data_IF_914554885083
#
_entry.id   IF_914554885083
#
_cell.length_a   1.000
_cell.length_b   1.000
_cell.length_c   1.000
_cell.angle_alpha   90.00
_cell.angle_beta   90.00
_cell.angle_gamma   90.00
#
_symmetry.space_group_name_H-M   'P 1'
#
loop_
_entity.id
_entity.type
_entity.pdbx_description
1 polymer ?
#
# COMPACT_ATOMS: atom_id res chain seq x y z
N UNK A 1 14.15 -23.88 55.63
CA UNK A 1 14.38 -23.14 54.46
C UNK A 1 15.74 -23.41 53.69
N UNK A 2 16.53 -24.36 54.05
CA UNK A 2 17.83 -25.33 53.39
C UNK A 2 17.44 -26.14 51.84
N UNK A 3 16.04 -27.02 51.47
CA UNK A 3 15.85 -27.43 50.77
C UNK A 3 15.86 -26.60 49.24
N UNK A 4 15.56 -26.19 48.98
CA UNK A 4 15.11 -24.78 47.80
C UNK A 4 16.96 -24.59 47.62
N UNK A 5 17.66 -23.92 48.35
CA UNK A 5 19.24 -23.99 48.39
C UNK A 5 19.98 -25.43 48.12
N UNK A 6 19.78 -26.35 48.23
CA UNK A 6 20.24 -27.69 47.98
C UNK A 6 19.58 -28.10 46.54
N UNK A 7 18.74 -28.06 46.69
CA UNK A 7 17.79 -28.28 45.02
C UNK A 7 18.49 -27.68 43.96
N UNK A 8 18.65 -26.07 44.05
CA UNK A 8 19.38 -25.41 43.34
C UNK A 8 20.91 -25.61 42.75
N UNK A 9 21.17 -26.25 43.99
CA UNK A 9 23.41 -26.84 43.97
C UNK A 9 23.03 -28.01 43.23
N UNK A 10 21.79 -28.86 43.35
CA UNK A 10 21.76 -30.22 42.68
C UNK A 10 21.38 -30.10 41.44
N UNK A 11 20.77 -28.96 40.94
CA UNK A 11 20.28 -28.82 39.29
C UNK A 11 21.43 -28.39 38.58
N UNK A 12 22.18 -27.58 39.34
CA UNK A 12 23.29 -26.81 38.89
C UNK A 12 24.53 -27.53 38.35
N UNK A 13 24.80 -28.75 38.83
CA UNK A 13 25.40 -29.71 38.88
C UNK A 13 25.51 -30.57 38.37
N UNK A 14 23.93 -31.06 37.89
CA UNK A 14 23.83 -31.73 37.05
C UNK A 14 23.35 -31.85 35.37
N UNK A 15 23.94 -31.30 34.74
CA UNK A 15 23.66 -30.86 33.23
C UNK A 15 22.52 -31.52 33.12
N UNK A 16 22.54 -32.92 32.67
CA UNK A 16 21.39 -33.52 32.43
C UNK A 16 19.64 -33.09 32.51
N UNK A 17 19.41 -32.71 33.78
CA UNK A 17 18.37 -32.14 34.36
C UNK A 17 17.94 -30.43 34.07
N UNK A 18 19.45 -29.71 33.90
CA UNK A 18 19.01 -28.67 33.48
C UNK A 18 18.68 -28.79 32.01
N UNK A 19 19.23 -29.52 31.05
CA UNK A 19 18.48 -29.53 29.49
C UNK A 19 17.36 -29.91 29.60
N UNK A 20 17.14 -30.85 30.32
CA UNK A 20 15.41 -31.49 30.38
C UNK A 20 14.55 -30.43 30.80
N UNK A 21 14.59 -29.37 31.87
CA UNK A 21 13.86 -28.10 31.96
C UNK A 21 13.79 -27.13 30.80
N UNK A 22 15.06 -26.78 30.18
CA UNK A 22 15.12 -26.05 29.61
C UNK A 22 14.31 -26.27 27.99
N UNK A 23 14.68 -27.76 27.86
CA UNK A 23 13.98 -28.35 26.69
C UNK A 23 11.99 -28.28 26.82
N UNK A 24 11.91 -28.17 27.73
CA UNK A 24 10.64 -28.62 28.47
C UNK A 24 9.86 -27.13 28.49
N UNK A 25 10.83 -26.09 29.52
CA UNK A 25 10.67 -24.84 29.15
C UNK A 25 10.43 -23.57 27.07
N UNK A 26 11.55 -24.69 26.58
CA UNK A 26 11.31 -23.81 25.39
C UNK A 26 10.53 -24.34 24.87
N UNK A 27 9.99 -25.77 24.78
CA UNK A 27 8.80 -26.79 24.44
C UNK A 27 7.33 -25.82 24.08
N UNK A 28 7.09 -24.83 25.62
CA UNK A 28 6.27 -25.28 26.45
C UNK A 28 5.95 -23.32 26.15
N UNK A 29 6.88 -22.54 25.74
CA UNK A 29 7.59 -21.10 25.05
C UNK A 29 6.74 -21.32 23.48
N UNK A 30 7.47 -22.18 22.79
CA UNK A 30 6.90 -22.00 21.54
C UNK A 30 5.10 -22.52 21.33
N UNK A 31 5.11 -23.31 21.81
CA UNK A 31 3.41 -23.18 22.03
C UNK A 31 2.90 -22.03 22.33
N UNK A 32 2.87 -21.78 23.75
CA UNK A 32 2.85 -20.02 23.74
C UNK A 32 2.66 -18.75 23.20
N UNK A 33 3.69 -18.72 22.65
CA UNK A 33 4.38 -17.74 21.60
C UNK A 33 3.69 -17.77 20.03
N UNK A 34 3.41 -18.88 19.80
CA UNK A 34 2.47 -19.39 18.58
C UNK A 34 1.11 -19.04 18.40
N UNK A 35 0.36 -19.33 19.76
CA UNK A 35 -1.12 -19.21 19.91
C UNK A 35 -1.20 -17.51 19.97
N UNK A 36 -0.10 -17.11 20.47
CA UNK A 36 -0.15 -15.47 20.93
C UNK A 36 -0.04 -14.31 20.08
N UNK A 37 0.64 -14.84 19.08
CA UNK A 37 1.07 -13.95 17.68
C UNK A 37 -0.02 -14.20 17.15
N UNK A 38 -0.48 -15.41 16.32
CA UNK A 38 -2.12 -15.75 15.95
C UNK A 38 -3.02 -14.53 16.41
N UNK A 39 -2.77 -14.56 17.83
CA UNK A 39 -4.23 -14.12 18.47
C UNK A 39 -4.04 -12.43 18.17
N UNK A 40 -2.42 -11.90 18.41
CA UNK A 40 -2.37 -10.47 18.41
C UNK A 40 -2.50 -10.13 17.18
N UNK A 41 -1.94 -10.72 16.41
CA UNK A 41 -2.00 -10.34 14.82
C UNK A 41 -3.86 -10.46 14.03
N UNK A 42 -4.40 -11.16 14.59
CA UNK A 42 -5.59 -11.05 14.14
C UNK A 42 -6.45 -10.13 14.91
N UNK A 43 -6.22 -9.67 15.93
CA UNK A 43 -6.85 -8.74 16.41
C UNK A 43 -6.93 -7.26 16.04
N UNK A 44 -5.30 -7.03 16.04
CA UNK A 44 -4.86 -5.64 15.11
C UNK A 44 -4.82 -5.54 13.56
N UNK A 45 -5.14 -6.93 13.30
CA UNK A 45 -5.51 -6.80 11.59
C UNK A 45 -6.77 -6.60 11.44
N UNK A 46 -7.74 -7.18 12.35
CA UNK A 46 -9.62 -6.75 12.64
C UNK A 46 -9.76 -5.48 12.59
N UNK A 47 -8.90 -4.92 13.69
CA UNK A 47 -8.94 -3.08 14.39
C UNK A 47 -8.19 -2.31 12.98
N UNK A 48 -7.43 -2.90 12.24
CA UNK A 48 -6.54 -1.79 10.99
C UNK A 48 -7.80 -2.04 10.05
N UNK A 49 -8.49 -2.88 9.69
CA UNK A 49 -9.72 -3.10 8.40
C UNK A 49 -10.54 -2.11 9.03
N UNK A 50 -11.35 -2.65 10.55
CA UNK A 50 -12.38 -1.74 10.41
C UNK A 50 -12.03 -0.23 11.00
N UNK A 51 -10.93 0.29 11.77
CA UNK A 51 -10.77 1.53 11.81
C UNK A 51 -10.25 2.43 10.85
N UNK A 52 -10.57 2.20 9.58
CA UNK A 52 -10.43 3.17 8.99
C UNK A 52 -11.68 3.58 7.90
N UNK A 53 -12.78 2.24 8.06
CA UNK A 53 -13.63 2.65 7.62
C UNK A 53 -15.17 2.66 8.66
N UNK A 54 -16.03 2.94 8.27
CA UNK A 54 -17.42 2.88 8.75
C UNK A 54 -17.66 1.54 8.73
N UNK A 55 -18.77 1.36 9.79
CA UNK A 55 -18.91 -0.25 10.06
C UNK A 55 -20.30 -0.59 9.22
N UNK A 56 -20.76 -0.17 8.48
CA UNK A 56 -21.80 0.57 7.72
C UNK A 56 -21.93 1.66 6.72
N UNK A 57 -22.11 1.12 5.24
CA UNK A 57 -21.81 2.50 4.13
C UNK A 57 -23.46 2.29 3.43
N UNK A 58 -23.94 3.22 3.36
CA UNK A 58 -25.16 3.29 2.72
C UNK A 58 -24.94 4.13 1.52
N UNK A 59 -24.88 3.92 0.27
CA UNK A 59 -24.40 4.22 -0.92
C UNK A 59 -25.92 4.62 -2.11
N UNK A 60 -25.93 5.55 -3.02
CA UNK A 60 -26.35 5.32 -3.76
C UNK A 60 -25.88 5.39 -5.02
N UNK A 61 -26.45 4.11 -5.67
CA UNK A 61 -26.08 3.60 -7.33
C UNK A 61 -26.10 4.90 -8.02
N UNK A 62 -26.00 6.16 -7.95
CA UNK A 62 -26.71 7.27 -8.45
C UNK A 62 -24.71 8.19 -8.40
N UNK A 63 -24.47 8.68 -9.73
CA UNK A 63 -23.04 9.08 -9.61
C UNK A 63 -22.95 10.94 -9.61
N UNK A 64 -23.79 11.43 -9.47
CA UNK A 64 -24.79 12.06 -9.05
C UNK A 64 -24.51 12.50 -7.65
N UNK A 65 -24.75 11.46 -7.07
CA UNK A 65 -24.86 11.52 -5.63
C UNK A 65 -26.38 12.16 -5.56
N UNK A 66 -26.94 11.63 -4.02
CA UNK A 66 -27.81 12.21 -4.01
C UNK A 66 -28.21 13.31 -2.71
N UNK A 67 -28.62 14.15 -2.35
CA UNK A 67 -28.94 15.07 -1.60
C UNK A 67 -29.25 14.75 -0.34
N UNK A 68 -28.74 14.43 0.62
CA UNK A 68 -28.81 13.68 2.20
C UNK A 68 -30.35 14.40 2.80
N UNK A 69 -31.39 14.02 2.01
CA UNK A 69 -32.66 14.68 2.87
C UNK A 69 -32.86 13.92 4.55
N UNK A 70 -33.51 14.59 5.33
CA UNK A 70 -33.75 14.18 6.59
C UNK A 70 -34.58 13.27 6.18
N UNK A 71 -35.36 12.69 5.43
CA UNK A 71 -36.19 11.68 5.14
C UNK A 71 -34.92 10.05 5.18
N UNK A 72 -33.99 10.07 5.12
CA UNK A 72 -33.70 9.05 4.37
C UNK A 72 -32.24 8.84 5.56
N UNK A 73 -32.19 9.97 7.02
CA UNK A 73 -31.59 9.74 7.77
C UNK A 73 -32.82 9.41 8.95
N UNK A 74 -33.37 9.98 8.91
CA UNK A 74 -35.00 9.72 9.98
C UNK A 74 -35.44 7.83 9.67
N UNK A 75 -35.44 7.51 8.33
CA UNK A 75 -35.67 6.29 8.27
C UNK A 75 -34.54 5.05 8.28
N UNK A 76 -33.14 5.44 8.84
CA UNK A 76 -31.85 4.99 9.44
C UNK A 76 -32.09 4.45 10.55
N UNK A 77 -32.80 5.75 11.12
CA UNK A 77 -32.36 6.19 12.51
C UNK A 77 -33.93 5.43 13.09
N UNK A 78 -34.76 5.23 11.98
CA UNK A 78 -36.47 4.13 12.56
C UNK A 78 -35.91 2.71 12.26
N UNK A 79 -34.79 2.58 11.86
CA UNK A 79 -34.96 1.01 11.68
C UNK A 79 -33.45 0.16 12.48
N UNK A 80 -32.69 1.21 13.15
CA UNK A 80 -31.24 0.47 13.63
C UNK A 80 -31.57 1.23 15.23
N UNK A 81 -32.22 2.10 15.42
CA UNK A 81 -32.74 2.76 17.03
C UNK A 81 -31.75 3.57 17.55
N UNK A 82 -31.55 3.29 18.69
CA UNK A 82 -30.46 3.43 19.38
C UNK A 82 -29.20 3.12 19.32
N UNK A 83 -28.22 1.71 18.43
CA UNK A 83 -27.64 1.00 18.37
C UNK A 83 -26.67 1.66 17.49
N UNK A 84 -27.06 3.20 16.62
CA UNK A 84 -25.90 4.24 15.94
C UNK A 84 -25.39 4.84 17.31
N UNK A 85 -24.36 3.93 17.17
CA UNK A 85 -22.86 5.42 17.89
C UNK A 85 -22.67 6.99 17.48
N UNK A 86 -22.78 6.52 15.91
CA UNK A 86 -22.69 7.90 15.56
C UNK A 86 -22.73 7.83 13.75
N UNK A 87 -23.55 8.86 13.21
CA UNK A 87 -23.65 8.80 11.53
C UNK A 87 -23.01 10.77 10.78
N UNK A 88 -22.64 9.95 9.89
CA UNK A 88 -21.82 11.42 9.31
C UNK A 88 -22.48 10.94 7.87
N UNK A 89 -22.73 11.98 6.94
CA UNK A 89 -23.02 12.24 5.56
C UNK A 89 -21.33 12.52 4.89
N UNK A 90 -21.10 11.35 3.89
CA UNK A 90 -19.94 12.05 2.68
C UNK A 90 -19.73 11.53 1.86
N UNK A 91 -19.00 12.48 0.74
CA UNK A 91 -19.08 12.55 -0.86
C UNK A 91 -18.63 11.96 -1.20
N UNK A 92 -18.11 11.17 -1.97
CA UNK A 92 -16.63 10.27 -2.22
C UNK A 92 -16.62 10.56 -3.76
N UNK A 93 -15.67 11.22 -4.58
CA UNK A 93 -15.24 11.58 -5.65
C UNK A 93 -13.79 10.50 -6.27
N UNK A 94 -13.33 10.21 -7.75
CA UNK A 94 -12.45 10.11 -8.00
C UNK A 94 -11.52 11.38 -8.42
N UNK A 95 -10.52 12.09 -8.43
CA UNK A 95 -9.56 13.25 -8.82
C UNK A 95 -8.24 12.57 -9.49
N UNK A 96 -7.64 13.86 -10.07
CA UNK A 96 -6.65 13.78 -9.99
C UNK A 96 -5.55 14.86 -9.64
N UNK A 97 -5.03 14.56 -8.68
CA UNK A 97 -4.27 15.52 -8.24
C UNK A 97 -2.48 15.92 -8.81
N UNK A 98 -2.57 17.15 -9.28
CA UNK A 98 -1.56 17.33 -9.67
C UNK A 98 -0.40 18.73 -9.19
N UNK A 99 0.27 17.82 -8.10
CA UNK A 99 1.62 18.93 -7.56
C UNK A 99 3.12 19.18 -8.65
N UNK A 100 3.24 20.52 -8.29
CA UNK A 100 4.52 20.57 -8.85
C UNK A 100 5.70 20.48 -8.07
N UNK A 101 6.07 19.51 -8.16
CA UNK A 101 7.62 19.33 -7.42
C UNK A 101 8.78 19.57 -8.45
N UNK A 102 9.86 20.68 -8.31
CA UNK A 102 10.75 21.09 -8.69
C UNK A 102 10.13 21.58 -10.10
N UNK A 103 10.76 21.21 -11.08
CA UNK A 103 10.55 21.69 -12.61
C UNK A 103 9.29 20.25 -12.96
N UNK A 104 9.06 19.77 -12.40
CA UNK A 104 8.10 18.45 -12.98
C UNK A 104 6.61 18.35 -12.25
N UNK A 105 5.68 18.84 -13.35
CA UNK A 105 4.15 18.07 -12.80
C UNK A 105 4.06 16.56 -12.39
N UNK A 106 4.02 15.98 -11.54
CA UNK A 106 3.60 14.69 -10.91
C UNK A 106 2.37 14.72 -10.76
N UNK A 107 1.46 13.92 -11.52
CA UNK A 107 -0.10 13.72 -11.15
C UNK A 107 -0.41 12.37 -11.03
N UNK A 108 -1.25 12.40 -9.58
CA UNK A 108 -1.85 10.97 -9.03
C UNK A 108 -3.15 10.67 -9.15
N UNK A 109 -3.46 9.71 -9.29
CA UNK A 109 -5.17 9.45 -9.17
C UNK A 109 -5.80 9.37 -7.68
N UNK A 110 -6.49 10.21 -7.04
CA UNK A 110 -7.05 10.57 -5.65
C UNK A 110 -7.76 10.47 -5.50
N UNK A 111 -8.69 9.92 -4.33
CA UNK A 111 -9.52 9.55 -3.68
C UNK A 111 -10.09 10.81 -3.12
N UNK A 112 -10.78 12.08 -3.55
CA UNK A 112 -11.64 12.86 -2.40
C UNK A 112 -12.75 12.76 -1.58
N UNK A 113 -12.88 12.97 -0.80
CA UNK A 113 -14.27 12.61 0.36
C UNK A 113 -14.22 13.73 0.93
N UNK A 114 -15.46 14.44 0.14
CA UNK A 114 -15.97 15.33 1.37
C UNK A 114 -16.42 14.64 2.98
N UNK A 115 -16.03 15.83 4.05
CA UNK A 115 -16.80 14.88 5.24
C UNK A 115 -17.19 16.36 5.66
N UNK A 116 -18.17 16.20 6.65
CA UNK A 116 -18.39 17.50 7.85
C UNK A 116 -17.28 16.70 8.92
N UNK A 117 -16.72 17.52 9.28
CA UNK A 117 -15.23 17.23 10.27
C UNK A 117 -15.99 17.11 11.77
N UNK A 118 -17.30 17.92 11.68
CA UNK A 118 -17.80 17.04 13.30
C UNK A 118 -18.76 15.96 13.34
N UNK A 119 -19.02 15.56 13.01
CA UNK A 119 -20.11 14.19 12.58
C UNK A 119 -19.14 13.44 12.35
N UNK A 120 -17.80 13.44 11.46
CA UNK A 120 -16.74 12.56 11.19
C UNK A 120 -16.03 11.84 12.45
N UNK A 121 -15.83 13.02 13.08
CA UNK A 121 -15.02 12.74 14.39
C UNK A 121 -16.08 11.76 15.40
N UNK A 122 -17.10 11.17 15.26
CA UNK A 122 -17.99 10.57 15.94
C UNK A 122 -18.06 8.61 15.11
N UNK A 123 -17.70 8.82 14.40
CA UNK A 123 -17.92 7.43 13.45
C UNK A 123 -16.26 6.75 12.73
N UNK A 124 -15.22 7.66 13.18
CA UNK A 124 -13.65 7.24 13.03
C UNK A 124 -12.87 7.33 13.24
N UNK A 125 -11.42 7.11 13.31
CA UNK A 125 -10.79 7.91 14.19
C UNK A 125 -9.66 8.52 13.43
N UNK A 126 -10.46 9.16 12.51
CA UNK A 126 -9.31 10.16 11.68
C UNK A 126 -8.98 11.31 12.29
N UNK A 127 -9.45 11.64 13.42
CA UNK A 127 -8.90 13.51 14.38
C UNK A 127 -7.80 12.85 14.69
N UNK A 128 -7.63 11.24 15.28
CA UNK A 128 -6.71 10.80 15.96
C UNK A 128 -5.37 11.00 15.36
N UNK A 129 -5.21 10.83 14.01
CA UNK A 129 -4.55 10.82 13.01
C UNK A 129 -3.55 12.12 12.84
N UNK A 130 -4.42 13.33 12.52
CA UNK A 130 -4.28 14.56 12.06
C UNK A 130 -2.82 15.19 13.13
N UNK A 131 -1.80 15.29 12.63
CA UNK A 131 -0.83 15.63 13.27
C UNK A 131 -1.06 16.98 13.90
N UNK A 132 -1.50 18.32 12.57
CA UNK A 132 -1.81 19.72 13.21
C UNK A 132 -2.80 19.85 14.25
N UNK A 133 -3.63 18.71 14.25
CA UNK A 133 -5.19 19.16 14.82
C UNK A 133 -5.00 19.15 16.40
N UNK A 134 -5.37 19.26 18.00
CA UNK A 134 -5.39 19.18 18.62
C UNK A 134 -5.57 17.96 19.29
N UNK A 135 -5.34 17.03 20.09
CA UNK A 135 -6.24 16.05 20.47
C UNK A 135 -7.85 16.38 20.72
N UNK A 136 -8.32 15.63 20.54
CA UNK A 136 -10.06 15.84 20.69
C UNK A 136 -10.62 17.09 20.52
N UNK A 137 -10.07 17.89 19.27
CA UNK A 137 -10.54 19.05 18.82
C UNK A 137 -11.29 18.65 17.30
N UNK A 138 -12.51 19.12 17.15
CA UNK A 138 -12.94 19.30 15.72
C UNK A 138 -12.06 19.64 14.36
N UNK A 139 -11.80 18.74 13.95
CA UNK A 139 -11.04 19.28 12.69
C UNK A 139 -11.16 20.65 11.79
N UNK A 140 -10.42 21.22 11.36
CA UNK A 140 -10.62 22.37 11.56
C UNK A 140 -9.83 22.60 9.90
N UNK A 141 -9.83 23.41 8.73
CA UNK A 141 -9.16 24.16 7.89
C UNK A 141 -8.37 25.15 8.44
N UNK A 142 -8.30 25.07 9.84
CA UNK A 142 -7.08 26.47 10.34
C UNK A 142 -6.22 26.16 10.99
N UNK A 143 -4.72 26.37 10.07
CA UNK A 143 -3.62 25.65 10.72
C UNK A 143 -2.97 26.47 11.81
N UNK A 144 -2.76 26.02 12.83
CA UNK A 144 -2.20 26.22 14.04
C UNK A 144 -0.91 26.88 13.41
N UNK A 145 -0.68 28.17 14.31
CA UNK A 145 0.70 29.17 14.02
C UNK A 145 1.73 28.53 13.71
N UNK A 146 2.00 27.81 14.29
CA UNK A 146 3.29 26.83 14.05
C UNK A 146 3.44 26.27 12.60
N UNK A 147 1.88 25.36 12.42
CA UNK A 147 2.02 25.36 11.58
C UNK A 147 2.17 26.05 10.38
N UNK A 148 1.80 26.64 10.33
CA UNK A 148 1.66 28.24 9.47
C UNK A 148 3.05 28.43 8.95
N UNK A 149 3.47 28.98 10.46
CA UNK A 149 5.09 29.22 10.36
C UNK A 149 5.94 28.22 9.75
N UNK A 150 5.91 26.83 9.92
CA UNK A 150 6.47 25.74 9.17
C UNK A 150 5.98 25.52 7.31
N UNK A 151 5.30 26.59 7.53
CA UNK A 151 4.59 26.34 6.02
C UNK A 151 5.41 27.55 5.34
N UNK A 152 5.23 28.36 6.04
CA UNK A 152 5.96 30.01 5.55
C UNK A 152 7.33 29.75 4.63
N UNK A 153 8.20 28.89 6.11
CA UNK A 153 9.55 28.66 5.94
C UNK A 153 9.95 28.01 4.98
N UNK A 154 9.05 26.91 4.36
CA UNK A 154 9.04 25.72 3.53
C UNK A 154 8.81 26.50 2.31
N UNK A 155 7.64 27.40 2.14
CA UNK A 155 7.83 28.14 0.66
C UNK A 155 8.50 29.05 0.64
N UNK A 156 8.97 30.04 1.78
CA UNK A 156 10.13 30.73 1.45
C UNK A 156 11.59 30.43 1.22
N UNK A 157 11.61 29.28 1.29
CA UNK A 157 13.11 28.00 1.05
C UNK A 157 12.71 27.71 0.04
N UNK A 158 11.55 27.35 -0.81
CA UNK A 158 11.45 26.91 -2.27
C UNK A 158 11.39 28.42 -3.18
N UNK A 159 10.65 29.23 -2.66
CA UNK A 159 10.97 30.45 -3.72
C UNK A 159 12.47 31.02 -3.50
N UNK A 160 13.43 31.33 -2.64
CA UNK A 160 14.81 31.40 -2.28
C UNK A 160 15.77 30.24 -3.40
N UNK A 161 15.11 28.67 -3.54
CA UNK A 161 15.90 27.97 -4.59
C UNK A 161 15.50 28.55 -5.84
N UNK A 162 13.97 28.97 -6.27
CA UNK A 162 13.64 29.43 -7.73
C UNK A 162 14.35 30.46 -7.86
N UNK A 163 14.74 31.71 -6.94
CA UNK A 163 15.17 32.88 -7.44
C UNK A 163 16.78 32.50 -7.41
N UNK A 164 17.32 31.77 -6.73
CA UNK A 164 18.47 31.62 -7.38
C UNK A 164 18.93 30.76 -8.25
N UNK A 165 18.07 30.12 -8.89
CA UNK A 165 18.08 29.05 -10.28
C UNK A 165 18.24 30.02 -11.41
N UNK A 166 17.12 31.19 -10.81
CA UNK A 166 17.00 32.16 -11.98
C UNK A 166 18.33 32.81 -12.57
N UNK A 167 18.73 33.43 -10.98
CA UNK A 167 19.99 34.56 -11.10
C UNK A 167 20.68 34.34 -11.16
N UNK A 168 21.78 32.75 -10.59
CA UNK A 168 22.56 32.30 -10.75
C UNK A 168 22.66 30.50 -11.39
N UNK A 169 21.87 30.24 -12.65
CA UNK A 169 21.40 28.96 -12.52
C UNK A 169 22.90 28.08 -12.81
N UNK A 170 22.84 27.01 -12.21
CA UNK A 170 24.29 26.01 -12.04
C UNK A 170 24.37 25.89 -13.65
N UNK A 171 26.27 25.80 -13.85
CA UNK A 171 26.29 25.86 -15.48
C UNK A 171 25.61 24.30 -15.79
N UNK A 172 25.28 24.52 -16.85
CA UNK A 172 24.88 23.25 -18.26
C UNK A 172 25.76 22.47 -18.15
N UNK A 173 26.05 21.68 -17.46
CA UNK A 173 26.76 20.70 -18.12
C UNK A 173 27.00 20.66 -19.65
N UNK A 174 27.82 20.85 -20.63
CA UNK A 174 27.62 20.90 -21.97
C UNK A 174 27.62 19.49 -21.97
N UNK A 175 26.72 18.76 -22.77
CA UNK A 175 26.81 17.23 -23.37
C UNK A 175 28.00 17.47 -23.55
N UNK A 176 28.92 16.70 -22.60
CA UNK A 176 30.29 16.12 -23.40
C UNK A 176 29.39 14.88 -24.40
N UNK A 177 29.27 15.39 -25.33
CA UNK A 177 29.09 14.12 -26.40
C UNK A 177 30.45 12.94 -26.38
N UNK A 178 29.75 11.99 -25.61
CA UNK A 178 30.38 11.21 -25.41
C UNK A 178 30.94 10.41 -26.70
N UNK A 179 31.75 10.69 -27.74
CA UNK A 179 32.04 10.17 -28.57
C UNK A 179 32.13 8.60 -28.75
N UNK A 180 30.79 7.97 -28.77
CA UNK A 180 31.52 6.45 -29.13
C UNK A 180 31.95 6.15 -30.17
N UNK A 181 33.70 6.12 -29.89
CA UNK A 181 33.99 5.62 -31.27
C UNK A 181 33.40 4.18 -31.90
N UNK A 182 32.89 4.20 -32.92
CA UNK A 182 32.22 2.64 -33.12
C UNK A 182 33.29 2.12 -33.35
N UNK A 183 33.30 0.73 -32.85
CA UNK A 183 34.78 0.18 -33.12
C UNK A 183 34.71 -0.28 -34.54
N UNK A 184 35.71 -0.19 -35.35
CA UNK A 184 35.52 -0.46 -37.01
C UNK A 184 35.57 -2.33 -36.82
N UNK A 185 34.60 -2.21 -37.55
CA UNK A 185 33.76 -3.70 -37.63
C UNK A 185 35.28 -4.58 -38.13
N UNK A 186 35.61 -5.34 -37.25
CA UNK A 186 36.18 -6.47 -37.82
C UNK A 186 35.68 -7.64 -37.63
N UNK A 187 35.47 -8.61 -39.25
CA UNK A 187 34.76 -9.61 -39.90
C UNK A 187 35.52 -10.69 -39.00
N UNK A 188 35.79 -11.05 -37.72
CA UNK A 188 35.97 -12.14 -37.29
C UNK A 188 34.55 -12.49 -36.28
N UNK A 189 33.73 -13.78 -36.18
CA UNK A 189 33.35 -14.23 -35.80
C UNK A 189 33.27 -14.29 -34.33
N UNK A 190 33.03 -13.86 -33.35
CA UNK A 190 32.91 -14.11 -31.78
C UNK A 190 32.85 -15.13 -31.33
N UNK A 191 33.95 -15.75 -30.58
CA UNK A 191 33.93 -17.31 -30.03
C UNK A 191 32.39 -17.88 -29.34
N UNK A 192 31.81 -18.59 -29.25
CA UNK A 192 30.74 -19.12 -28.98
C UNK A 192 30.85 -19.48 -27.60
N UNK A 193 29.57 -18.67 -26.68
CA UNK A 193 30.14 -18.77 -25.17
C UNK A 193 29.76 -20.48 -24.68
N UNK A 194 30.96 -20.27 -23.91
CA UNK A 194 30.80 -22.20 -23.43
C UNK A 194 30.07 -21.91 -21.99
N UNK A 195 29.08 -22.93 -22.74
CA UNK A 195 27.84 -23.31 -21.51
C UNK A 195 28.44 -24.33 -20.78
N UNK A 196 28.77 -24.99 -19.46
CA UNK A 196 29.17 -25.98 -19.14
C UNK A 196 28.29 -26.70 -18.72
N UNK A 197 28.15 -27.82 -19.84
CA UNK A 197 27.38 -28.69 -19.70
C UNK A 197 27.99 -30.04 -18.95
N UNK A 198 27.61 -29.67 -17.52
CA UNK A 198 27.23 -30.92 -16.32
C UNK A 198 26.28 -30.77 -15.28
N UNK A 199 25.02 -31.01 -15.31
CA UNK A 199 24.14 -31.53 -14.39
C UNK A 199 22.94 -31.95 -15.04
N UNK A 200 23.20 -33.42 -15.11
CA UNK A 200 21.60 -34.13 -15.69
C UNK A 200 21.11 -33.65 -14.04
N UNK A 201 20.12 -33.02 -13.98
CA UNK A 201 18.88 -33.09 -13.18
C UNK A 201 17.55 -32.45 -13.73
N UNK A 202 16.74 -33.70 -14.01
CA UNK A 202 15.55 -33.41 -14.83
C UNK A 202 14.47 -32.63 -14.43
N UNK A 203 14.06 -31.21 -14.90
CA UNK A 203 13.34 -30.32 -14.54
C UNK A 203 11.92 -31.24 -14.59
N UNK A 204 11.09 -31.07 -13.42
CA UNK A 204 10.04 -31.68 -13.26
C UNK A 204 8.65 -31.57 -14.03
N UNK A 205 8.87 -30.68 -15.02
CA UNK A 205 7.39 -29.95 -16.17
C UNK A 205 7.76 -31.06 -17.71
N UNK A 206 8.62 -31.85 -17.89
CA UNK A 206 8.61 -32.44 -19.37
C UNK A 206 7.46 -33.68 -19.30
N UNK A 207 7.08 -34.08 -18.52
CA UNK A 207 5.85 -35.01 -18.52
C UNK A 207 4.42 -34.77 -18.93
N UNK A 208 4.07 -34.38 -19.99
CA UNK A 208 2.73 -34.04 -20.05
C UNK A 208 2.46 -34.70 -21.98
N UNK A 209 1.46 -35.58 -21.84
CA UNK A 209 1.46 -36.45 -22.43
C UNK A 209 1.18 -36.27 -24.25
N UNK A 210 2.08 -37.10 -25.31
CA UNK A 210 1.58 -36.78 -26.73
C UNK A 210 -0.02 -37.14 -27.16
N UNK A 211 -0.50 -36.09 -28.24
CA UNK A 211 -1.61 -36.54 -28.68
C UNK A 211 -1.47 -37.06 -29.79
N UNK A 212 -2.06 -38.17 -29.98
CA UNK A 212 -2.12 -38.58 -31.36
C UNK A 212 -2.54 -38.62 -32.55
N UNK A 213 -2.69 -38.02 -33.54
CA UNK A 213 -3.25 -37.64 -34.82
C UNK A 213 -4.53 -37.98 -35.06
N UNK A 214 -5.57 -36.96 -35.61
CA UNK A 214 -6.68 -36.92 -36.43
C UNK A 214 -6.89 -36.02 -37.18
N UNK A 215 -7.04 -36.59 -38.43
CA UNK A 215 -7.62 -35.60 -39.23
C UNK A 215 -8.50 -34.73 -39.77
N UNK A 216 -8.03 -33.56 -40.46
CA UNK A 216 -9.14 -32.90 -41.68
C UNK A 216 -10.39 -32.45 -41.30
N UNK A 217 -11.00 -31.39 -41.07
CA UNK A 217 -11.75 -30.53 -42.07
C UNK A 217 -12.27 -29.22 -41.50
N UNK A 218 -12.12 -28.06 -42.67
CA UNK A 218 -12.96 -27.24 -43.10
C UNK A 218 -12.13 -25.87 -41.89
N UNK A 219 -11.70 -25.16 -43.33
CA UNK A 219 -11.67 -23.33 -43.07
C UNK A 219 -12.74 -22.97 -42.93
N UNK A 220 -12.68 -22.14 -41.82
CA UNK A 220 -13.46 -20.44 -41.44
C UNK A 220 -12.32 -19.27 -41.10
N UNK A 221 -12.67 -17.99 -42.10
CA UNK A 221 -12.21 -17.29 -42.03
C UNK A 221 -11.89 -16.21 -40.69
N UNK A 222 -11.16 -15.48 -40.73
CA UNK A 222 -11.10 -14.62 -39.11
C UNK A 222 -12.04 -13.17 -39.14
N UNK A 223 -13.13 -13.24 -38.29
CA UNK A 223 -14.31 -12.31 -38.37
C UNK A 223 -14.03 -10.62 -38.63
N UNK A 224 -12.87 -10.48 -38.35
CA UNK A 224 -12.82 -8.70 -37.67
C UNK A 224 -11.61 -8.04 -38.75
N UNK A 225 -11.69 -8.31 -39.74
CA UNK A 225 -10.05 -7.86 -40.55
C UNK A 225 -11.11 -6.66 -41.58
N UNK A 226 -11.84 -6.55 -41.57
CA UNK A 226 -12.58 -5.45 -42.76
C UNK A 226 -14.07 -4.85 -41.42
N UNK A 227 -13.30 -3.96 -41.49
CA UNK A 227 -14.33 -1.79 -41.24
C UNK A 227 -13.61 -1.40 -40.32
N UNK A 228 -12.89 -0.41 -40.67
CA UNK A 228 -12.09 0.76 -40.10
C UNK A 228 -12.31 1.60 -41.61
N UNK A 229 -13.08 2.50 -41.95
CA UNK A 229 -12.94 3.57 -42.77
C UNK A 229 -14.63 4.26 -43.01
N UNK A 230 -13.86 5.19 -42.04
CA UNK A 230 -14.90 6.97 -42.38
C UNK A 230 -16.29 6.45 -41.87
N UNK A 231 -16.30 7.46 -40.81
CA UNK A 231 -17.70 9.06 -40.85
C UNK A 231 -17.80 9.46 -39.25
N UNK A 232 -16.91 10.90 -39.06
CA UNK A 232 -18.03 11.93 -39.03
C UNK A 232 -19.34 11.70 -38.32
N UNK A 233 -19.27 12.67 -37.10
CA UNK A 233 -20.00 13.54 -36.27
C UNK A 233 -19.42 13.75 -35.17
#
# INVERSE_FOLDING_TARGET
MYKSLLCLRYLRTRYIALASIISMTLGVATMIVVNSVMDGFSTDMRTRLRGILADVIVETNSLDGEPVTKDIRNSIQRAVGDDIAGMTTTVEIYAMLSVQYGSQWQSKPVTLIGIDPATKATVGPLAQYLEHTKDNDIPNWELSPEAMAYRKEWTTRAQWMVDRWNHNPPPMEENEQVSFEEPVESNEPLPAPKFASDSETASPFDQAPKPEAVQKKNSKLNPFSDDLKASAF
#
